data_IF_374791994360
#
_entry.id   IF_374791994360
#
_cell.length_a   1.000
_cell.length_b   1.000
_cell.length_c   1.000
_cell.angle_alpha   90.00
_cell.angle_beta   90.00
_cell.angle_gamma   90.00
#
_symmetry.space_group_name_H-M   'P 1'
#
loop_
_entity.id
_entity.type
_entity.pdbx_description
1 polymer ?
#
# COMPACT_ATOMS: atom_id res chain seq x y z
N UNK A 1 -1.15 7.23 -16.87
CA UNK A 1 -2.21 8.41 -16.20
C UNK A 1 -3.35 7.23 -17.50
N UNK A 2 -4.02 5.98 -17.58
CA UNK A 2 -4.75 6.05 -19.03
C UNK A 2 -6.02 5.24 -18.14
N UNK A 3 -6.51 5.35 -16.89
CA UNK A 3 -7.37 5.17 -16.57
C UNK A 3 -8.84 6.34 -15.88
N UNK A 4 -8.68 7.30 -16.47
CA UNK A 4 -9.04 8.71 -15.93
C UNK A 4 -10.35 8.82 -17.20
N UNK A 5 -10.19 8.44 -18.48
CA UNK A 5 -11.39 9.14 -19.38
C UNK A 5 -12.40 8.84 -19.25
N UNK A 6 -13.24 7.74 -18.89
CA UNK A 6 -14.65 7.83 -18.54
C UNK A 6 -15.20 8.84 -17.03
N UNK A 7 -15.97 9.74 -17.18
CA UNK A 7 -17.08 10.38 -15.91
C UNK A 7 -16.87 9.68 -14.74
N UNK A 8 -17.23 8.48 -14.83
CA UNK A 8 -17.58 7.38 -13.96
C UNK A 8 -16.30 7.98 -13.02
N UNK A 9 -14.86 7.02 -13.62
CA UNK A 9 -14.07 6.60 -12.81
C UNK A 9 -13.41 8.25 -12.58
N UNK A 10 -13.59 9.17 -13.58
CA UNK A 10 -12.96 10.51 -12.60
C UNK A 10 -13.91 11.11 -11.41
N UNK A 11 -15.11 10.85 -11.43
CA UNK A 11 -16.01 10.81 -10.53
C UNK A 11 -15.78 9.94 -8.94
N UNK A 12 -15.24 8.79 -9.61
CA UNK A 12 -14.69 8.41 -8.03
C UNK A 12 -13.30 8.63 -7.59
N UNK A 13 -12.71 8.83 -8.18
CA UNK A 13 -10.97 9.31 -7.93
C UNK A 13 -11.20 10.54 -7.22
N UNK A 14 -11.77 11.35 -7.34
CA UNK A 14 -12.57 12.64 -6.79
C UNK A 14 -13.22 12.47 -5.57
N UNK A 15 -14.48 11.77 -5.40
CA UNK A 15 -14.88 11.20 -3.91
C UNK A 15 -14.04 10.67 -3.20
N UNK A 16 -12.47 9.62 -3.56
CA UNK A 16 -11.61 8.94 -2.80
C UNK A 16 -10.59 9.76 -2.14
N UNK A 17 -10.40 10.79 -2.97
CA UNK A 17 -9.41 11.79 -2.21
C UNK A 17 -9.74 12.71 -1.29
N UNK A 18 -10.93 13.15 -1.89
CA UNK A 18 -11.95 13.60 -0.33
C UNK A 18 -12.05 12.74 0.94
N UNK A 19 -12.28 11.83 0.33
CA UNK A 19 -12.54 10.79 1.73
C UNK A 19 -11.28 10.47 2.01
N UNK A 20 -10.48 10.32 1.76
CA UNK A 20 -8.68 9.95 2.24
C UNK A 20 -8.60 11.56 3.40
N UNK A 21 -8.47 12.30 2.28
CA UNK A 21 -7.60 13.65 2.50
C UNK A 21 -8.43 15.07 3.06
N UNK A 22 -9.76 14.72 2.56
CA UNK A 22 -10.68 15.86 3.04
C UNK A 22 -10.99 16.86 2.26
N UNK A 23 -9.95 17.18 0.75
CA UNK A 23 -9.92 17.49 -0.21
C UNK A 23 -9.75 17.04 -1.33
N UNK A 24 -9.52 17.44 -2.58
CA UNK A 24 -8.47 16.64 -3.85
C UNK A 24 -7.60 17.33 -3.74
N UNK A 25 -6.16 16.50 -3.48
CA UNK A 25 -4.70 17.14 -3.75
C UNK A 25 -4.80 17.57 -5.28
N UNK A 26 -3.86 19.40 -5.92
CA UNK A 26 -3.80 19.32 -6.47
C UNK A 26 -2.76 18.34 -7.59
N UNK A 27 -2.90 18.33 -8.63
CA UNK A 27 -1.54 17.45 -9.24
C UNK A 27 0.08 17.94 -9.63
N UNK A 28 0.06 19.07 -9.39
CA UNK A 28 1.45 19.47 -8.92
C UNK A 28 2.09 18.74 -7.61
N UNK A 29 1.18 19.16 -6.64
CA UNK A 29 1.29 18.58 -4.96
C UNK A 29 1.84 16.99 -5.31
N UNK A 30 1.00 16.19 -5.71
CA UNK A 30 1.27 14.96 -5.93
C UNK A 30 1.98 14.66 -6.98
N UNK A 31 2.29 15.35 -7.61
CA UNK A 31 3.65 15.07 -8.66
C UNK A 31 4.81 15.26 -8.01
N UNK A 32 5.13 16.65 -6.93
CA UNK A 32 5.91 16.87 -5.92
C UNK A 32 6.49 16.10 -4.95
N UNK A 33 5.05 14.97 -4.90
CA UNK A 33 5.63 13.85 -3.38
C UNK A 33 6.31 12.79 -4.04
N UNK A 34 6.18 12.31 -5.24
CA UNK A 34 6.52 11.33 -5.83
C UNK A 34 8.18 11.59 -6.23
N UNK A 35 7.85 12.66 -7.00
CA UNK A 35 9.35 12.89 -7.53
C UNK A 35 10.60 13.06 -6.23
N UNK A 36 9.78 13.53 -4.97
CA UNK A 36 10.98 13.55 -4.01
C UNK A 36 11.06 12.46 -2.89
N UNK A 37 10.26 11.09 -3.51
CA UNK A 37 10.55 9.76 -2.69
C UNK A 37 12.02 9.56 -2.82
N UNK A 38 13.21 9.55 -1.85
CA UNK A 38 14.01 8.25 -2.14
C UNK A 38 14.67 7.25 -1.97
N UNK A 39 15.93 6.98 -2.04
CA UNK A 39 16.07 5.72 -1.78
C UNK A 39 15.73 5.36 -0.29
N UNK A 40 16.67 6.03 0.72
CA UNK A 40 16.55 5.81 1.88
C UNK A 40 14.72 5.59 2.55
N UNK A 41 14.29 6.71 1.93
CA UNK A 41 12.31 6.68 2.05
C UNK A 41 12.15 5.21 2.03
N UNK A 42 12.23 4.17 1.29
CA UNK A 42 12.22 2.89 0.40
C UNK A 42 12.27 2.02 1.18
N UNK A 43 13.53 2.31 1.58
CA UNK A 43 14.38 1.29 2.41
C UNK A 43 13.91 1.28 4.09
N UNK A 44 13.17 2.91 4.58
CA UNK A 44 12.92 2.61 5.77
C UNK A 44 11.35 1.86 5.73
N UNK A 45 10.52 2.42 4.81
CA UNK A 45 9.57 1.63 4.69
C UNK A 45 9.64 0.22 4.77
N UNK A 46 10.60 -0.06 4.18
CA UNK A 46 10.96 -1.86 3.55
C UNK A 46 11.23 -1.95 5.29
N UNK A 47 11.49 -1.57 5.79
CA UNK A 47 12.71 -2.16 7.27
C UNK A 47 11.37 -2.05 8.28
N UNK A 48 10.49 -1.10 7.91
CA UNK A 48 9.08 -1.38 8.88
C UNK A 48 8.38 -2.34 8.55
N UNK A 49 8.05 -2.83 7.03
CA UNK A 49 6.97 -3.14 6.52
C UNK A 49 7.53 -4.57 6.31
N UNK A 50 8.79 -5.18 6.09
CA UNK A 50 8.96 -6.13 6.34
C UNK A 50 9.66 -7.19 7.51
N UNK A 51 10.35 -6.13 8.56
CA UNK A 51 10.75 -6.80 10.06
C UNK A 51 9.87 -6.59 11.20
N UNK A 52 9.19 -5.12 10.94
CA UNK A 52 8.47 -4.98 11.87
C UNK A 52 6.83 -5.07 12.52
N UNK A 53 6.18 -4.81 10.88
CA UNK A 53 5.09 -4.76 11.29
C UNK A 53 4.01 -5.76 11.11
N UNK A 54 3.24 -6.08 11.63
CA UNK A 54 2.48 -7.23 12.28
C UNK A 54 1.61 -7.61 10.69
N UNK A 55 1.86 -8.85 10.25
CA UNK A 55 1.21 -10.15 9.18
C UNK A 55 -0.17 -10.24 10.14
N UNK A 56 -1.04 -10.62 8.88
CA UNK A 56 -2.57 -10.61 9.21
C UNK A 56 -2.19 -12.17 8.07
N UNK A 57 -2.83 -13.69 8.33
CA UNK A 57 -2.77 -14.56 7.28
C UNK A 57 -4.62 -14.48 7.20
N UNK A 58 -5.01 -15.70 6.12
CA UNK A 58 -6.34 -15.60 5.91
C UNK A 58 -6.00 -17.07 4.78
N UNK A 59 -6.60 -17.97 5.52
CA UNK A 59 -6.53 -19.41 4.47
C UNK A 59 -7.57 -19.81 4.08
N UNK A 60 -7.65 -20.36 3.19
CA UNK A 60 -9.18 -21.21 2.46
C UNK A 60 -8.57 -22.12 1.61
N UNK A 61 -9.67 -23.63 1.98
CA UNK A 61 -9.42 -24.65 0.76
C UNK A 61 -8.74 -25.64 1.57
N UNK A 62 -8.03 -26.76 1.09
CA UNK A 62 -7.33 -27.88 1.62
C UNK A 62 -5.89 -27.17 2.26
N UNK A 63 -6.10 -26.40 2.93
CA UNK A 63 -4.54 -25.67 4.06
C UNK A 63 -3.80 -26.75 4.42
N UNK A 64 -4.08 -27.75 4.57
CA UNK A 64 -3.11 -28.70 5.70
C UNK A 64 -1.34 -28.83 5.66
N UNK A 65 -0.90 -28.28 4.55
CA UNK A 65 -0.17 -28.29 4.55
C UNK A 65 0.68 -26.35 4.32
N UNK A 66 -0.51 -25.73 5.18
CA UNK A 66 0.24 -24.22 4.41
C UNK A 66 1.14 -23.95 5.82
N UNK A 67 1.90 -23.08 6.37
CA UNK A 67 2.53 -22.42 6.63
C UNK A 67 1.83 -21.71 8.03
N UNK A 68 2.44 -21.96 9.45
CA UNK A 68 1.53 -21.01 9.86
C UNK A 68 1.85 -19.53 10.21
N UNK A 69 0.76 -18.79 10.24
CA UNK A 69 1.77 -16.98 11.04
C UNK A 69 2.92 -17.19 12.06
N UNK A 70 3.12 -18.11 12.95
CA UNK A 70 4.48 -18.20 13.20
C UNK A 70 5.48 -18.18 12.67
N UNK A 71 5.50 -19.45 12.18
CA UNK A 71 6.29 -19.82 10.96
C UNK A 71 6.65 -18.98 9.93
N UNK A 72 6.35 -17.75 9.46
CA UNK A 72 6.00 -16.72 8.93
C UNK A 72 6.79 -15.57 9.19
N UNK A 73 6.37 -15.38 10.54
CA UNK A 73 6.85 -14.21 11.72
C UNK A 73 8.30 -14.87 11.67
N UNK A 74 8.59 -15.80 12.30
CA UNK A 74 10.04 -16.42 12.57
C UNK A 74 11.01 -16.14 11.20
N UNK A 75 10.94 -16.25 10.08
CA UNK A 75 11.72 -16.35 9.54
C UNK A 75 11.59 -14.65 9.07
N UNK A 76 10.95 -13.83 9.29
CA UNK A 76 11.06 -12.47 8.76
C UNK A 76 12.58 -11.91 9.52
N UNK A 77 12.49 -12.37 10.90
CA UNK A 77 13.21 -11.58 11.69
C UNK A 77 15.08 -12.48 11.39
N UNK A 78 15.44 -13.06 10.64
CA UNK A 78 17.02 -13.74 9.82
C UNK A 78 17.22 -13.03 8.60
#
# INVERSE_FOLDING_TARGET
LMGLESPSNRAERLARMVQIWGRVPPLDEVITRIDSVTLDDVRRLAEETAAEAPAALALYGPVAEAPSLEALQQRRAA
#
